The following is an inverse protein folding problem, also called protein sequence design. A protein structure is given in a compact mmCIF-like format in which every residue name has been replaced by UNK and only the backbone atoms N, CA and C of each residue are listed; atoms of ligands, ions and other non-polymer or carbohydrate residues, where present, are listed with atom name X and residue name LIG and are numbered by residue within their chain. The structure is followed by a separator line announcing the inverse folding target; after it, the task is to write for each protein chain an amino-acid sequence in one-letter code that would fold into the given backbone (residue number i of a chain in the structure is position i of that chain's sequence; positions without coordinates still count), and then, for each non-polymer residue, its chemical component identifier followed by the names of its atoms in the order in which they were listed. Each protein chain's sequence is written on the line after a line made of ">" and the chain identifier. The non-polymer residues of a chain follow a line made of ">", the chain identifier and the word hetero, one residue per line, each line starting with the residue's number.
data_IF_667409992104
#
_entry.id   IF_667409992104
#
_cell.length_a   1.000
_cell.length_b   1.000
_cell.length_c   1.000
_cell.angle_alpha   90.00
_cell.angle_beta   90.00
_cell.angle_gamma   90.00
#
_symmetry.space_group_name_H-M   'P 1'
#
loop_
_entity.id
_entity.type
_entity.pdbx_description
1 polymer ?
#
# COMPACT_ATOMS: atom_id res chain seq x y z
N UNK A 1 -29.07 69.65 9.24
CA UNK A 1 -28.29 68.83 9.09
C UNK A 1 -28.14 68.13 9.81
N UNK A 2 -28.72 66.47 9.26
CA UNK A 2 -29.39 65.04 9.41
C UNK A 2 -27.86 64.58 9.25
N UNK A 3 -27.32 63.54 10.29
CA UNK A 3 -26.22 62.87 10.20
C UNK A 3 -26.90 61.83 10.64
N UNK A 4 -27.27 60.73 9.75
CA UNK A 4 -27.69 59.65 9.64
C UNK A 4 -26.36 58.51 9.78
N UNK A 5 -27.29 57.26 10.60
CA UNK A 5 -25.84 56.47 10.83
C UNK A 5 -25.14 55.11 9.90
N UNK A 6 -23.57 55.78 9.59
CA UNK A 6 -23.04 54.75 8.74
C UNK A 6 -22.61 53.73 9.35
N UNK A 7 -23.21 53.58 10.65
CA UNK A 7 -22.69 52.50 11.50
C UNK A 7 -23.62 51.39 11.68
N UNK A 8 -25.10 51.64 10.97
CA UNK A 8 -26.05 50.26 10.86
C UNK A 8 -25.66 49.67 9.70
N UNK A 9 -25.56 50.95 8.69
CA UNK A 9 -25.35 50.19 7.13
C UNK A 9 -23.99 49.14 7.22
N UNK A 10 -22.75 49.83 7.68
CA UNK A 10 -21.65 48.73 7.87
C UNK A 10 -21.72 47.59 8.72
N UNK A 11 -22.33 47.74 9.72
CA UNK A 11 -23.46 46.35 10.54
C UNK A 11 -23.90 45.15 10.05
N UNK A 12 -24.72 45.75 9.28
CA UNK A 12 -25.60 45.01 8.33
C UNK A 12 -24.90 44.62 6.78
N UNK A 13 -23.99 44.85 6.57
CA UNK A 13 -23.00 44.61 5.93
C UNK A 13 -21.89 43.70 6.02
N UNK A 14 -21.33 43.74 7.22
CA UNK A 14 -20.31 42.54 7.84
C UNK A 14 -21.21 41.33 8.43
N UNK A 15 -22.53 41.85 8.89
CA UNK A 15 -23.43 40.39 9.02
C UNK A 15 -23.46 39.85 7.87
N UNK A 16 -23.67 40.36 6.94
CA UNK A 16 -23.92 39.26 5.66
C UNK A 16 -22.69 39.16 4.79
N UNK A 17 -21.83 39.75 4.81
CA UNK A 17 -20.97 39.00 4.85
C UNK A 17 -20.56 37.87 5.44
N UNK A 18 -20.28 37.77 6.91
CA UNK A 18 -20.19 36.63 7.93
C UNK A 18 -21.19 35.58 7.62
N UNK A 19 -22.66 35.72 6.66
CA UNK A 19 -23.54 34.75 6.60
C UNK A 19 -23.04 34.30 5.29
N UNK A 20 -22.54 34.64 4.52
CA UNK A 20 -21.98 34.37 3.19
C UNK A 20 -21.06 33.22 3.39
N UNK A 21 -20.15 33.68 4.18
CA UNK A 21 -19.22 32.79 4.00
C UNK A 21 -19.10 31.65 5.17
N UNK A 22 -19.99 31.86 6.03
CA UNK A 22 -20.45 30.38 6.95
C UNK A 22 -21.23 29.31 5.81
N UNK A 23 -22.52 29.92 4.45
CA UNK A 23 -22.47 29.07 3.81
C UNK A 23 -21.93 28.77 2.79
N UNK A 24 -20.76 29.54 2.40
CA UNK A 24 -19.61 28.61 1.71
C UNK A 24 -18.94 27.38 2.17
N UNK A 25 -19.02 27.31 3.54
CA UNK A 25 -18.04 26.28 4.20
C UNK A 25 -19.10 25.49 4.64
N UNK A 26 -20.18 25.00 4.54
CA UNK A 26 -20.80 24.15 4.79
C UNK A 26 -21.27 23.46 3.50
N UNK A 27 -21.20 23.96 1.72
CA UNK A 27 -20.93 23.35 0.65
C UNK A 27 -19.44 22.53 0.72
N UNK A 28 -18.63 22.49 1.39
CA UNK A 28 -17.35 21.17 1.43
C UNK A 28 -18.19 20.04 2.29
N UNK A 29 -18.86 19.94 2.85
CA UNK A 29 -19.10 18.54 3.32
C UNK A 29 -20.15 17.91 2.42
N UNK A 30 -19.68 17.52 0.86
CA UNK A 30 -20.51 16.68 0.45
C UNK A 30 -20.06 15.20 0.80
N UNK A 31 -21.19 14.77 1.67
CA UNK A 31 -20.72 12.98 1.89
C UNK A 31 -20.52 12.41 0.81
N UNK A 32 -18.95 11.79 0.81
CA UNK A 32 -18.64 10.95 0.70
C UNK A 32 -19.25 9.74 0.01
N UNK A 33 -20.57 9.47 -0.93
CA UNK A 33 -21.60 8.53 -0.98
C UNK A 33 -20.69 6.97 -1.05
N UNK A 34 -20.27 6.57 0.28
CA UNK A 34 -20.06 5.09 -0.36
C UNK A 34 -20.91 4.49 -1.50
N UNK A 35 -19.64 4.61 -2.12
CA UNK A 35 -19.80 3.70 -3.60
C UNK A 35 -20.07 2.47 -3.48
N UNK A 36 -21.18 1.77 -3.19
CA UNK A 36 -21.24 0.31 -3.24
C UNK A 36 -20.73 -0.21 -4.34
N UNK A 37 -19.50 -1.38 -4.14
CA UNK A 37 -18.91 -1.68 -5.42
C UNK A 37 -19.59 -2.68 -6.32
N UNK A 38 -20.59 -3.17 -5.40
CA UNK A 38 -21.20 -3.91 -6.30
C UNK A 38 -22.16 -3.49 -7.17
N UNK A 39 -22.58 -2.08 -7.04
CA UNK A 39 -23.24 -1.32 -8.58
C UNK A 39 -22.71 -0.89 -8.93
N UNK A 40 -21.26 -0.59 -9.42
CA UNK A 40 -20.72 -0.37 -10.04
C UNK A 40 -20.06 -1.32 -11.59
N UNK A 41 -20.40 -0.57 -12.41
CA UNK A 41 -19.96 -1.21 -13.71
C UNK A 41 -18.63 -1.39 -14.25
N UNK A 42 -18.12 -2.08 -15.07
CA UNK A 42 -16.94 -1.54 -15.78
C UNK A 42 -16.67 0.04 -16.25
N UNK A 43 -17.44 0.23 -16.91
CA UNK A 43 -17.23 2.50 -17.38
C UNK A 43 -17.45 2.56 -15.93
N UNK A 44 -17.86 2.77 -14.92
CA UNK A 44 -17.63 3.26 -13.88
C UNK A 44 -16.27 3.32 -13.06
N UNK A 45 -15.82 2.18 -13.42
CA UNK A 45 -14.31 1.51 -12.99
C UNK A 45 -12.87 2.12 -13.97
N UNK A 46 -13.47 1.70 -14.73
CA UNK A 46 -12.32 1.79 -16.33
C UNK A 46 -11.32 3.34 -16.20
N UNK A 47 -10.43 3.30 -16.01
CA UNK A 47 -9.39 4.59 -15.91
C UNK A 47 -9.95 5.34 -14.98
N UNK A 48 -10.48 5.22 -13.55
CA UNK A 48 -10.49 6.05 -12.55
C UNK A 48 -9.46 5.66 -11.37
N UNK A 49 -8.84 4.36 -11.40
CA UNK A 49 -7.86 4.11 -10.38
C UNK A 49 -8.90 3.69 -9.43
N UNK A 50 -9.79 3.35 -9.12
CA UNK A 50 -10.79 2.29 -8.16
C UNK A 50 -10.38 1.28 -8.35
N UNK A 51 -10.17 0.36 -8.78
CA UNK A 51 -9.88 -1.23 -9.03
C UNK A 51 -8.54 -1.08 -7.86
N UNK A 52 -7.72 0.42 -8.04
CA UNK A 52 -6.42 0.15 -7.34
C UNK A 52 -6.64 0.83 -5.61
N UNK A 53 -7.94 0.64 -5.19
CA UNK A 53 -8.05 1.52 -4.02
C UNK A 53 -8.58 0.43 -2.84
N UNK A 54 -8.41 0.20 -1.82
CA UNK A 54 -9.10 -0.77 -1.05
C UNK A 54 -10.65 -0.19 -0.25
N UNK A 55 -11.16 -1.43 0.03
CA UNK A 55 -12.29 -0.48 0.66
C UNK A 55 -11.71 0.39 2.13
N UNK A 56 -12.95 0.67 2.92
CA UNK A 56 -13.00 1.70 3.64
C UNK A 56 -14.11 1.50 4.30
N UNK A 57 -13.62 1.48 5.82
CA UNK A 57 -14.53 1.27 7.07
C UNK A 57 -15.10 2.45 7.18
N UNK A 58 -16.05 3.21 7.82
CA UNK A 58 -16.83 4.59 8.44
C UNK A 58 -15.44 4.50 10.01
N UNK A 59 -15.35 5.65 10.36
CA UNK A 59 -14.49 6.37 11.04
C UNK A 59 -15.29 5.79 13.05
N UNK A 60 -16.73 5.40 12.93
CA UNK A 60 -17.62 4.89 14.17
C UNK A 60 -17.30 3.66 14.20
N UNK A 61 -16.77 2.26 13.09
CA UNK A 61 -16.64 1.79 13.77
C UNK A 61 -14.81 0.90 14.26
N UNK A 62 -15.58 0.60 15.41
CA UNK A 62 -15.01 0.57 16.87
C UNK A 62 -15.17 -0.69 17.52
N UNK A 63 -15.57 -1.73 16.66
CA UNK A 63 -15.74 -3.10 17.50
C UNK A 63 -14.74 -3.60 17.75
N UNK A 64 -15.02 -4.94 18.48
CA UNK A 64 -13.80 -6.29 18.31
C UNK A 64 -14.29 -7.61 18.38
N UNK A 65 -13.75 -8.18 17.66
CA UNK A 65 -13.78 -9.40 17.20
C UNK A 65 -13.30 -10.78 18.53
N UNK A 66 -13.85 -11.44 19.43
CA UNK A 66 -12.89 -11.88 20.29
C UNK A 66 -12.40 -13.73 19.20
N UNK A 67 -11.76 -14.13 19.60
CA UNK A 67 -11.03 -15.23 18.90
C UNK A 67 -11.08 -15.85 19.99
N UNK A 68 -10.83 -17.46 19.64
CA UNK A 68 -11.03 -19.14 20.34
C UNK A 68 -9.93 -19.22 20.04
N UNK A 69 -9.19 -19.83 21.17
CA UNK A 69 -7.98 -20.80 21.19
C UNK A 69 -8.43 -21.86 20.23
N UNK A 70 -7.35 -22.79 19.36
CA UNK A 70 -7.92 -23.67 18.27
C UNK A 70 -8.69 -23.81 17.91
N UNK A 71 -9.79 -22.44 17.52
CA UNK A 71 -10.41 -22.15 16.39
C UNK A 71 -9.67 -22.18 15.23
N UNK A 72 -10.46 -22.13 14.00
CA UNK A 72 -9.68 -22.04 12.68
C UNK A 72 -10.34 -21.23 12.53
N UNK A 73 -9.65 -19.50 12.00
CA UNK A 73 -9.93 -18.49 11.30
C UNK A 73 -9.22 -18.01 9.86
N UNK A 74 -9.25 -17.49 9.44
CA UNK A 74 -8.60 -16.95 8.16
C UNK A 74 -8.55 -15.25 7.75
N UNK A 75 -7.70 -14.15 7.45
CA UNK A 75 -7.94 -13.11 6.67
C UNK A 75 -8.33 -13.20 5.64
N UNK A 76 -9.30 -12.51 4.84
CA UNK A 76 -9.76 -12.75 3.28
C UNK A 76 -9.94 -11.42 2.73
N UNK A 77 -10.01 -11.04 1.54
CA UNK A 77 -9.72 -9.93 1.13
C UNK A 77 -8.93 -8.65 0.90
N UNK A 78 -7.82 -9.67 1.96
CA UNK A 78 -6.84 -8.44 2.17
C UNK A 78 -6.53 -7.22 1.20
N UNK A 79 -6.34 -6.03 1.47
CA UNK A 79 -5.99 -5.13 0.49
C UNK A 79 -4.77 -4.23 1.03
N UNK A 80 -3.57 -4.02 0.39
CA UNK A 80 -2.47 -3.10 0.91
C UNK A 80 -2.32 -2.11 -0.30
N UNK A 81 -3.09 -0.94 0.37
CA UNK A 81 -2.89 0.20 -0.83
C UNK A 81 -1.50 1.32 -0.49
N UNK A 82 -0.66 1.37 -1.34
CA UNK A 82 0.38 2.33 -1.17
C UNK A 82 0.49 3.74 -1.49
N UNK A 83 0.22 4.86 0.04
CA UNK A 83 -0.38 5.86 -0.25
C UNK A 83 1.45 7.00 -0.19
N UNK A 84 2.30 6.10 0.16
CA UNK A 84 3.64 6.88 0.32
C UNK A 84 4.24 5.82 0.22
N UNK A 85 5.79 6.38 -0.86
CA UNK A 85 7.18 5.47 -1.12
C UNK A 85 8.11 6.56 -0.45
N UNK A 86 8.76 5.57 -0.12
CA UNK A 86 10.03 6.43 0.02
C UNK A 86 11.34 5.70 -0.11
N UNK A 87 12.37 6.29 -0.41
CA UNK A 87 13.71 5.22 -0.89
C UNK A 87 14.80 5.25 0.09
N UNK A 88 15.49 5.24 0.61
CA UNK A 88 16.69 5.14 1.76
C UNK A 88 17.90 5.74 0.73
N UNK A 89 18.08 7.13 0.12
CA UNK A 89 19.11 7.67 -0.62
C UNK A 89 20.72 7.84 0.46
N UNK A 90 21.50 7.31 -0.38
CA UNK A 90 23.01 8.05 0.27
C UNK A 90 23.00 9.16 0.73
N UNK A 91 23.17 9.57 1.85
CA UNK A 91 24.08 10.63 2.33
C UNK A 91 24.71 11.27 2.01
N UNK A 92 24.32 13.01 1.61
CA UNK A 92 24.50 14.11 1.08
C UNK A 92 26.10 14.51 1.75
N UNK A 93 25.91 13.98 2.88
CA UNK A 93 27.48 14.26 3.94
C UNK A 93 27.94 12.93 4.52
N UNK A 94 29.17 12.35 4.44
CA UNK A 94 29.28 11.64 5.15
C UNK A 94 29.17 11.48 6.69
N UNK A 95 29.26 12.18 7.34
CA UNK A 95 28.66 12.08 8.79
C UNK A 95 26.95 12.41 8.89
N UNK A 96 26.44 12.08 8.27
CA UNK A 96 25.09 11.98 7.97
C UNK A 96 24.45 10.37 7.77
N UNK A 97 23.30 10.39 8.27
CA UNK A 97 23.06 8.88 8.63
C UNK A 97 22.10 9.23 6.70
N UNK A 98 21.80 8.12 6.20
CA UNK A 98 20.89 7.82 5.03
C UNK A 98 19.61 7.91 5.57
N UNK A 99 18.43 8.89 4.68
CA UNK A 99 17.25 9.26 5.52
C UNK A 99 16.54 8.84 3.83
N UNK A 100 15.27 8.12 4.54
CA UNK A 100 14.03 7.99 3.55
C UNK A 100 14.01 9.15 2.96
N UNK A 101 13.94 9.22 1.62
CA UNK A 101 13.43 10.44 0.26
C UNK A 101 12.45 9.74 0.08
N UNK A 102 10.88 10.77 0.17
CA UNK A 102 9.73 10.58 -0.28
C UNK A 102 9.87 10.32 -2.33
N UNK A 103 9.44 9.77 -2.79
CA UNK A 103 8.95 10.03 -4.29
C UNK A 103 7.82 9.62 -4.49
N UNK A 104 7.52 10.20 -6.20
CA UNK A 104 6.47 10.12 -7.03
C UNK A 104 6.29 8.45 -7.19
N UNK A 105 5.25 7.33 -6.89
CA UNK A 105 4.76 6.64 -7.66
C UNK A 105 4.37 6.79 -9.07
N UNK A 106 4.51 6.34 -9.80
CA UNK A 106 4.48 6.24 -11.13
C UNK A 106 3.15 5.56 -11.81
N UNK A 107 3.44 4.26 -11.29
CA UNK A 107 2.65 3.05 -11.26
C UNK A 107 0.94 3.31 -10.21
N UNK A 108 0.53 4.00 -10.12
CA UNK A 108 -0.44 4.73 -8.90
C UNK A 108 -1.87 3.65 -9.15
N UNK A 109 -1.89 3.37 -10.72
CA UNK A 109 -3.38 2.29 -10.85
C UNK A 109 -3.04 1.12 -10.82
N UNK A 110 -1.47 0.76 -10.43
CA UNK A 110 -1.71 -0.91 -10.35
C UNK A 110 -0.78 -1.02 -9.22
N UNK A 111 -0.59 -0.52 -8.07
CA UNK A 111 0.43 -0.51 -6.98
C UNK A 111 -0.04 -1.17 -5.62
N UNK A 112 -1.25 -1.84 -5.93
CA UNK A 112 -2.05 -2.55 -4.26
C UNK A 112 -1.81 -3.81 -4.65
N UNK A 113 -1.82 -4.45 -3.37
CA UNK A 113 -1.85 -5.36 -3.20
C UNK A 113 -3.59 -6.13 -2.72
N UNK A 114 -4.11 -7.12 -3.28
CA UNK A 114 -5.72 -7.36 -3.23
C UNK A 114 -6.08 -8.59 -3.47
N UNK A 115 -6.81 -8.85 -2.38
CA UNK A 115 -7.69 -10.09 -2.37
C UNK A 115 -6.43 -10.75 -1.63
N UNK A 116 -5.64 -10.40 -1.08
CA UNK A 116 -4.59 -11.54 -0.36
C UNK A 116 -5.49 -12.20 0.82
N UNK A 117 -4.82 -13.61 1.56
CA UNK A 117 -5.54 -14.31 2.06
C UNK A 117 -4.49 -15.39 2.97
N UNK A 118 -4.65 -15.71 3.93
CA UNK A 118 -4.47 -16.81 4.69
C UNK A 118 -4.79 -16.89 6.21
N UNK A 119 -4.38 -17.96 6.56
CA UNK A 119 -4.80 -18.26 8.32
C UNK A 119 -4.32 -17.51 9.08
N UNK A 120 -5.56 -17.50 9.92
CA UNK A 120 -5.43 -16.43 12.31
C UNK A 120 -5.42 -17.52 12.35
N UNK A 121 -4.04 -17.65 13.52
CA UNK A 121 -4.27 -19.10 14.20
C UNK A 121 -4.12 -18.36 15.66
N UNK A 122 -4.79 -18.28 17.00
CA UNK A 122 -4.89 -18.32 18.24
C UNK A 122 -3.44 -19.16 18.68
N UNK A 123 -2.35 -18.84 18.68
CA UNK A 123 -0.88 -19.41 19.53
C UNK A 123 -1.30 -18.92 21.35
N UNK A 124 -0.33 -19.58 22.20
CA UNK A 124 0.24 -18.66 23.51
C UNK A 124 0.62 -17.98 23.58
N UNK A 125 1.01 -17.30 22.27
CA UNK A 125 1.90 -15.80 22.20
C UNK A 125 0.95 -14.62 21.91
N UNK A 126 -0.11 -15.13 21.25
CA UNK A 126 -0.86 -14.19 20.26
C UNK A 126 -1.79 -14.40 19.20
N UNK A 127 -2.07 -13.91 18.25
CA UNK A 127 -2.43 -13.79 16.99
C UNK A 127 -1.31 -13.99 16.17
N UNK A 128 -1.40 -14.86 14.65
CA UNK A 128 -0.26 -15.32 13.92
C UNK A 128 -0.95 -15.39 12.73
N UNK A 129 -0.58 -14.78 11.83
CA UNK A 129 -1.34 -14.87 10.66
C UNK A 129 -0.01 -14.94 9.66
N UNK A 130 -0.89 -16.18 8.32
CA UNK A 130 0.29 -16.59 7.95
C UNK A 130 -0.31 -16.52 6.23
N UNK A 131 -0.10 -15.44 5.38
CA UNK A 131 -0.34 -15.45 4.14
C UNK A 131 -0.05 -16.98 3.23
N UNK A 132 -0.97 -16.80 2.26
CA UNK A 132 -1.21 -17.91 1.25
C UNK A 132 -1.24 -17.62 0.24
N UNK A 133 -1.93 -16.61 -0.61
CA UNK A 133 -1.62 -16.06 -1.69
C UNK A 133 -2.82 -15.08 -2.14
N UNK A 134 -3.24 -15.11 -3.30
CA UNK A 134 -3.75 -13.80 -3.88
C UNK A 134 -3.27 -12.59 -4.67
N UNK A 135 -3.37 -11.70 -4.84
CA UNK A 135 -2.22 -10.55 -5.78
C UNK A 135 -1.59 -9.59 -4.88
N UNK A 136 -0.96 -10.92 -4.50
CA UNK A 136 0.12 -10.62 -3.65
C UNK A 136 1.55 -10.07 -3.63
N UNK A 137 1.77 -9.37 -4.67
CA UNK A 137 2.74 -8.77 -5.06
C UNK A 137 2.65 -7.70 -6.63
N UNK A 138 2.91 -6.58 -6.23
CA UNK A 138 2.82 -5.53 -7.39
C UNK A 138 4.29 -4.91 -7.96
N UNK A 139 4.49 -4.66 -9.16
CA UNK A 139 5.50 -3.79 -9.36
C UNK A 139 5.23 -2.54 -9.56
N UNK A 140 6.23 -2.03 -8.87
CA UNK A 140 5.84 -0.26 -8.60
C UNK A 140 7.44 0.45 -8.71
N UNK A 141 7.15 1.56 -9.56
CA UNK A 141 8.31 1.99 -9.99
C UNK A 141 7.94 3.78 -9.09
N UNK A 142 9.05 4.06 -8.52
CA UNK A 142 9.14 5.51 -8.30
C UNK A 142 9.90 6.56 -8.49
N UNK A 143 9.61 7.51 -8.58
CA UNK A 143 10.50 8.93 -9.03
C UNK A 143 10.62 9.84 -8.52
N UNK A 144 12.20 9.46 -7.97
CA UNK A 144 12.68 10.48 -6.82
C UNK A 144 12.69 11.74 -6.98
N UNK A 145 12.71 13.32 -6.36
CA UNK A 145 13.15 14.88 -6.67
C UNK A 145 14.20 14.68 -7.29
N UNK A 146 15.09 14.00 -7.90
CA UNK A 146 16.46 13.96 -8.61
C UNK A 146 16.24 13.39 -9.67
N UNK A 147 15.10 12.77 -9.83
CA UNK A 147 14.38 12.48 -11.02
C UNK A 147 14.86 11.35 -11.56
N UNK A 148 16.13 10.51 -10.23
CA UNK A 148 15.89 8.55 -10.27
C UNK A 148 15.08 8.11 -10.78
N UNK A 149 14.52 7.23 -11.31
CA UNK A 149 13.29 6.15 -11.11
C UNK A 149 13.73 5.01 -9.58
N UNK A 150 13.58 4.48 -9.74
CA UNK A 150 13.59 3.30 -8.43
C UNK A 150 12.41 1.87 -8.75
N UNK A 151 12.87 1.40 -9.20
CA UNK A 151 11.55 0.04 -9.43
C UNK A 151 12.08 -1.09 -8.57
N UNK A 152 10.69 -1.65 -8.23
CA UNK A 152 10.89 -2.48 -7.18
C UNK A 152 9.43 -3.02 -7.20
N UNK A 153 9.30 -4.59 -6.67
CA UNK A 153 8.29 -5.36 -6.46
C UNK A 153 7.70 -5.44 -5.04
N UNK A 154 6.71 -4.19 -4.80
CA UNK A 154 6.25 -5.02 -3.39
C UNK A 154 5.08 -6.31 -3.35
N UNK A 155 5.31 -6.63 -2.36
CA UNK A 155 5.16 -8.27 -1.82
C UNK A 155 4.46 -7.82 -0.46
N UNK A 156 3.82 -9.11 -0.23
CA UNK A 156 3.40 -9.49 1.00
C UNK A 156 3.80 -11.12 0.83
N UNK A 157 4.03 -11.32 -0.05
CA UNK A 157 4.18 -13.11 -0.53
C UNK A 157 5.00 -13.78 1.20
N UNK A 158 4.29 -14.63 1.27
CA UNK A 158 4.55 -15.64 2.64
C UNK A 158 5.02 -14.94 3.82
N UNK A 159 3.88 -13.67 3.98
CA UNK A 159 4.14 -13.34 5.34
C UNK A 159 3.81 -13.77 6.41
N UNK A 160 4.47 -13.66 7.38
CA UNK A 160 4.45 -14.40 8.61
C UNK A 160 4.18 -13.09 9.97
N UNK A 161 3.09 -12.99 10.01
CA UNK A 161 2.65 -11.78 10.89
C UNK A 161 2.41 -12.21 12.52
N UNK A 162 2.72 -11.61 13.32
CA UNK A 162 2.29 -11.48 14.95
C UNK A 162 1.53 -10.45 15.70
N UNK A 163 0.73 -10.75 16.30
CA UNK A 163 -0.01 -9.70 17.27
C UNK A 163 -0.14 -10.10 18.34
N UNK A 164 0.06 -9.01 18.99
CA UNK A 164 -0.17 -9.84 20.82
C UNK A 164 -1.93 -9.64 20.77
N UNK A 165 -2.24 -10.60 22.29
CA UNK A 165 -3.58 -10.71 22.64
C UNK A 165 -4.49 -11.91 21.83
N UNK A 166 -5.99 -11.89 22.00
CA UNK A 166 -6.81 -12.93 21.54
C UNK A 166 -8.11 -12.48 20.94
N UNK A 167 -7.98 -11.14 20.39
CA UNK A 167 -8.90 -10.20 19.79
C UNK A 167 -8.48 -9.46 18.60
N UNK A 168 -8.93 -9.50 17.55
CA UNK A 168 -8.67 -7.99 16.53
C UNK A 168 -9.36 -6.98 17.31
N UNK A 169 -9.09 -5.92 17.36
CA UNK A 169 -9.43 -4.17 17.95
C UNK A 169 -8.50 -3.52 17.33
N UNK A 170 -9.16 -2.04 17.58
CA UNK A 170 -8.53 -1.24 17.04
C UNK A 170 -7.21 -0.60 17.61
N UNK A 171 -6.36 -1.67 18.36
CA UNK A 171 -5.24 -1.66 19.05
C UNK A 171 -4.87 -2.71 18.33
N UNK A 172 -4.79 -3.56 17.72
CA UNK A 172 -4.01 -4.83 17.37
C UNK A 172 -3.13 -4.39 16.47
N UNK A 173 -1.76 -4.78 16.62
CA UNK A 173 -0.65 -4.78 15.95
C UNK A 173 -0.08 -5.45 15.14
N UNK A 174 0.01 -5.90 13.92
CA UNK A 174 0.79 -6.87 13.49
C UNK A 174 2.20 -6.69 12.78
N UNK A 175 3.49 -7.27 13.40
CA UNK A 175 4.49 -7.49 12.70
C UNK A 175 4.88 -8.98 12.34
N UNK A 176 5.27 -8.66 10.88
CA UNK A 176 6.18 -9.84 10.85
C UNK A 176 7.13 -9.56 9.40
N UNK A 177 7.60 -10.63 8.92
CA UNK A 177 8.66 -11.03 7.82
C UNK A 177 7.69 -11.01 6.24
N UNK A 178 8.43 -10.82 5.29
CA UNK A 178 8.09 -11.66 4.11
C UNK A 178 8.60 -11.51 3.05
N UNK A 179 8.71 -12.35 1.62
CA UNK A 179 9.54 -12.26 0.88
C UNK A 179 9.21 -11.48 -0.08
N UNK A 180 10.64 -11.06 -1.07
CA UNK A 180 10.70 -9.74 -1.64
C UNK A 180 11.00 -10.76 -3.26
N UNK A 181 10.17 -10.95 -4.27
CA UNK A 181 10.76 -11.74 -5.52
C UNK A 181 11.30 -10.44 -6.28
N UNK A 182 12.55 -10.98 -6.90
CA UNK A 182 13.19 -10.23 -8.04
C UNK A 182 12.43 -10.10 -8.92
N UNK A 183 11.92 -8.70 -9.37
CA UNK A 183 11.35 -8.01 -10.18
C UNK A 183 10.98 -8.78 -11.78
N UNK A 184 12.31 -9.07 -12.15
CA UNK A 184 12.69 -9.62 -13.42
C UNK A 184 13.33 -10.56 -13.39
N UNK A 185 14.23 -11.88 -12.25
CA UNK A 185 14.46 -12.70 -12.37
C UNK A 185 13.48 -14.02 -11.68
N UNK A 186 12.38 -13.43 -11.49
CA UNK A 186 11.60 -14.66 -10.50
C UNK A 186 10.47 -14.97 -11.98
N UNK A 187 10.41 -16.27 -11.96
CA UNK A 187 9.04 -16.74 -12.73
C UNK A 187 8.22 -16.69 -12.33
N UNK A 188 6.91 -15.96 -12.64
CA UNK A 188 5.74 -15.65 -11.59
C UNK A 188 4.47 -15.54 -12.37
N UNK A 189 3.67 -15.60 -12.16
CA UNK A 189 2.65 -15.16 -13.20
C UNK A 189 2.39 -13.71 -12.77
N UNK A 190 1.75 -13.03 -13.89
CA UNK A 190 1.02 -11.83 -14.30
C UNK A 190 -0.18 -11.27 -13.68
N UNK A 191 -0.64 -11.17 -12.21
CA UNK A 191 -1.92 -10.96 -11.71
C UNK A 191 -2.70 -10.47 -12.42
N UNK A 192 -2.43 -9.66 -13.48
CA UNK A 192 -3.46 -8.71 -14.57
C UNK A 192 -3.83 -9.63 -15.90
N UNK A 193 -3.47 -10.97 -15.84
CA UNK A 193 -3.50 -11.65 -17.44
C UNK A 193 -2.84 -11.31 -18.60
N UNK A 194 -1.85 -10.50 -18.44
CA UNK A 194 -1.72 -9.63 -19.72
C UNK A 194 -0.36 -10.77 -20.45
N UNK A 195 0.68 -11.11 -19.45
CA UNK A 195 1.40 -12.47 -19.42
C UNK A 195 0.90 -13.88 -18.68
N UNK A 196 1.09 -14.97 -19.50
CA UNK A 196 1.05 -15.97 -18.32
C UNK A 196 2.53 -16.28 -17.28
N UNK A 197 3.78 -15.80 -18.07
CA UNK A 197 4.75 -15.56 -16.79
C UNK A 197 5.33 -14.26 -16.96
N UNK A 198 6.13 -14.08 -15.52
CA UNK A 198 7.39 -12.82 -16.27
C UNK A 198 8.50 -13.34 -15.67
N UNK A 199 9.92 -12.45 -15.73
CA UNK A 199 10.78 -13.08 -14.78
C UNK A 199 11.54 -13.66 -15.65
N UNK A 200 12.13 -15.05 -15.63
CA UNK A 200 13.49 -15.80 -16.13
C UNK A 200 13.02 -16.05 -17.51
N UNK A 201 11.88 -15.77 -18.16
CA UNK A 201 11.75 -16.00 -20.02
C UNK A 201 12.24 -14.54 -20.26
N UNK A 202 11.40 -13.62 -20.02
CA UNK A 202 11.60 -12.10 -20.12
C UNK A 202 13.33 -11.69 -20.35
N UNK A 203 13.98 -12.12 -19.15
CA UNK A 203 15.38 -12.05 -18.74
C UNK A 203 16.15 -12.58 -19.55
N UNK A 204 15.25 -13.92 -20.40
CA UNK A 204 16.78 -14.83 -21.14
C UNK A 204 16.36 -14.14 -22.53
N UNK A 205 15.37 -13.55 -22.76
CA UNK A 205 15.66 -12.58 -24.64
C UNK A 205 16.86 -11.88 -24.37
N UNK A 206 17.00 -10.74 -22.76
CA UNK A 206 17.78 -9.96 -22.38
C UNK A 206 19.34 -11.00 -22.52
N UNK A 207 19.80 -11.99 -21.74
CA UNK A 207 20.74 -12.68 -21.91
C UNK A 207 21.51 -13.07 -23.64
N UNK A 208 20.70 -13.34 -24.45
CA UNK A 208 21.21 -13.33 -25.82
C UNK A 208 21.67 -12.28 -26.38
N UNK A 209 21.52 -10.62 -25.79
CA UNK A 209 22.47 -9.63 -26.25
C UNK A 209 23.49 -9.23 -25.70
N UNK A 210 23.59 -10.24 -24.74
CA UNK A 210 25.39 -10.51 -23.89
C UNK A 210 26.35 -11.27 -24.92
N UNK A 211 26.08 -12.01 -26.24
CA UNK A 211 27.04 -12.57 -27.07
C UNK A 211 27.60 -11.44 -27.68
N UNK A 212 27.24 -9.88 -27.67
CA UNK A 212 27.78 -8.88 -28.61
C UNK A 212 28.79 -8.10 -27.60
N UNK A 213 30.24 -9.26 -26.90
CA UNK A 213 31.33 -8.92 -26.81
C UNK A 213 32.56 -7.87 -26.54
N UNK A 214 31.94 -6.61 -25.59
CA UNK A 214 32.42 -5.89 -24.49
C UNK A 214 32.32 -5.97 -23.20
N UNK A 215 33.07 -6.46 -22.36
CA UNK A 215 33.70 -6.92 -21.04
C UNK A 215 32.70 -6.02 -20.04
N UNK A 216 32.53 -4.59 -20.31
CA UNK A 216 31.73 -3.41 -19.67
C UNK A 216 30.51 -4.07 -19.49
N UNK A 217 29.75 -4.22 -21.01
CA UNK A 217 28.03 -4.67 -20.64
C UNK A 217 27.86 -5.66 -20.61
N UNK A 218 28.95 -6.53 -20.22
CA UNK A 218 28.51 -8.14 -19.44
C UNK A 218 28.36 -7.95 -18.22
N UNK A 219 29.21 -6.90 -17.83
CA UNK A 219 28.87 -6.49 -15.96
C UNK A 219 27.38 -6.01 -15.81
N UNK A 220 27.25 -5.07 -16.50
CA UNK A 220 25.63 -4.30 -16.74
C UNK A 220 25.00 -5.38 -16.75
N UNK A 221 24.76 -6.50 -17.44
CA UNK A 221 23.64 -7.62 -17.81
C UNK A 221 23.63 -8.65 -16.89
N UNK A 222 24.58 -8.37 -16.22
CA UNK A 222 24.23 -10.11 -15.12
C UNK A 222 23.48 -9.78 -14.33
N UNK A 223 22.36 -10.76 -14.32
CA UNK A 223 21.51 -11.38 -14.12
C UNK A 223 21.70 -11.85 -12.27
N UNK A 224 21.59 -11.28 -11.79
CA UNK A 224 21.65 -11.75 -9.89
C UNK A 224 20.13 -11.80 -9.34
N UNK A 225 19.92 -12.89 -9.15
CA UNK A 225 18.73 -13.28 -8.05
C UNK A 225 18.92 -12.95 -7.10
N UNK A 226 17.81 -12.04 -6.57
CA UNK A 226 17.66 -11.40 -5.57
C UNK A 226 16.56 -11.77 -4.64
N UNK A 227 16.99 -12.38 -4.04
CA UNK A 227 15.94 -13.38 -2.71
C UNK A 227 16.04 -12.86 -1.70
N UNK A 228 14.93 -11.28 -1.61
CA UNK A 228 14.81 -10.42 -0.77
C UNK A 228 13.72 -10.91 0.74
N UNK A 229 13.98 -10.24 1.97
CA UNK A 229 13.44 -9.92 3.02
C UNK A 229 12.45 -8.85 3.09
N UNK A 230 11.86 -8.49 3.30
CA UNK A 230 10.90 -7.29 3.53
C UNK A 230 10.79 -7.54 5.11
N UNK A 231 10.20 -6.43 5.98
CA UNK A 231 9.64 -6.54 7.09
C UNK A 231 7.80 -5.58 6.90
N UNK A 232 7.17 -6.39 7.71
CA UNK A 232 6.17 -5.26 7.42
C UNK A 232 5.56 -5.12 8.98
N UNK A 233 4.80 -4.05 9.28
CA UNK A 233 3.80 -3.76 10.42
C UNK A 233 2.48 -3.11 10.32
N UNK A 234 1.49 -3.76 10.43
CA UNK A 234 0.39 -3.17 10.00
C UNK A 234 -0.46 -3.17 11.19
N UNK A 235 -1.23 -2.23 11.29
CA UNK A 235 -2.24 -1.92 12.23
C UNK A 235 -3.94 -1.21 12.14
N UNK A 236 -4.10 -2.02 12.83
CA UNK A 236 -6.05 -2.41 12.81
C UNK A 236 -6.35 -1.03 13.61
N UNK A 237 -7.24 0.03 12.85
CA UNK A 237 -7.92 1.02 13.51
C UNK A 237 -9.39 1.43 13.50
N UNK A 238 -9.76 0.41 12.68
CA UNK A 238 -11.03 0.13 12.79
C UNK A 238 -11.66 -1.09 12.66
N UNK A 239 -12.57 -1.49 12.94
CA UNK A 239 -13.55 -2.90 12.89
C UNK A 239 -15.12 -3.03 12.91
N UNK A 240 -15.26 -3.56 12.09
CA UNK A 240 -16.63 -3.89 11.96
C UNK A 240 -16.86 -4.99 12.80
N UNK A 241 -17.33 -5.65 14.07
CA UNK A 241 -17.82 -6.95 14.31
C UNK A 241 -19.19 -7.86 14.04
N UNK A 242 -19.54 -6.91 13.13
CA UNK A 242 -20.67 -7.81 12.54
C UNK A 242 -20.89 -7.91 11.08
N UNK A 243 -19.77 -7.54 10.54
CA UNK A 243 -19.20 -8.02 9.06
C UNK A 243 -18.05 -8.92 9.32
N UNK A 244 -17.25 -8.81 10.58
CA UNK A 244 -15.48 -8.97 10.44
C UNK A 244 -15.17 -8.33 9.62
N UNK A 245 -14.91 -7.03 9.07
CA UNK A 245 -14.43 -6.34 8.58
C UNK A 245 -13.71 -5.51 9.46
N UNK A 246 -12.20 -5.05 8.72
CA UNK A 246 -11.10 -4.15 9.75
C UNK A 246 -10.63 -3.55 8.67
N UNK A 247 -10.37 -2.55 9.23
CA UNK A 247 -9.22 -1.43 8.37
C UNK A 247 -7.96 -0.97 8.91
N UNK A 248 -7.12 -0.12 8.48
CA UNK A 248 -6.19 0.26 9.15
C UNK A 248 -4.88 0.95 8.09
N UNK A 249 -4.07 0.66 8.94
CA UNK A 249 -2.70 1.18 7.86
C UNK A 249 -1.39 0.60 7.75
N UNK A 250 -0.88 0.43 6.94
CA UNK A 250 0.84 -0.28 7.09
C UNK A 250 2.05 0.54 6.66
N UNK A 251 3.18 0.07 7.45
CA UNK A 251 5.15 0.03 6.85
C UNK A 251 5.28 -1.04 6.29
N UNK A 252 6.00 -1.18 5.33
CA UNK A 252 6.43 -1.83 4.86
C UNK A 252 8.05 -1.63 4.47
N UNK A 253 9.32 -2.16 4.77
CA UNK A 253 10.33 -1.92 4.36
C UNK A 253 10.89 -3.20 3.60
N UNK A 254 11.24 -2.76 2.16
CA UNK A 254 12.11 -3.90 1.50
C UNK A 254 13.39 -3.63 0.74
N UNK A 255 14.05 -4.24 -0.10
CA UNK A 255 14.95 -3.73 -0.42
C UNK A 255 14.31 -3.30 -2.26
N UNK A 256 15.17 -2.93 -2.93
CA UNK A 256 14.54 -2.27 -4.34
C UNK A 256 15.15 -3.34 -5.09
N UNK A 257 14.59 -3.68 -6.68
CA UNK A 257 15.01 -3.75 -7.71
C UNK A 257 16.46 -3.15 -7.97
N UNK A 258 17.72 -4.54 -7.88
CA UNK A 258 18.98 -4.06 -8.60
C UNK A 258 19.17 -3.19 -10.18
N UNK A 259 17.96 -3.88 -10.63
CA UNK A 259 18.15 -3.28 -12.09
C UNK A 259 19.19 -4.56 -12.83
N UNK A 260 19.03 -5.93 -12.51
CA UNK A 260 19.53 -6.76 -12.97
C UNK A 260 21.17 -6.93 -12.73
N UNK A 261 21.30 -6.16 -11.65
CA UNK A 261 22.83 -6.09 -10.84
C UNK A 261 23.51 -4.50 -11.63
N UNK A 262 23.01 -3.66 -12.34
CA UNK A 262 23.69 -2.45 -12.97
C UNK A 262 23.33 -1.31 -11.72
N UNK A 263 22.72 -1.47 -10.95
CA UNK A 263 22.15 -0.88 -9.68
C UNK A 263 22.53 -1.35 -8.14
N UNK A 264 23.00 -0.90 -7.31
CA UNK A 264 23.01 -1.10 -6.00
C UNK A 264 21.57 -1.46 -5.17
N UNK A 265 20.86 -1.82 -4.53
CA UNK A 265 19.61 -2.34 -3.92
C UNK A 265 19.93 -1.51 -2.61
N UNK A 266 18.45 -0.79 -2.89
CA UNK A 266 18.20 0.55 -2.21
C UNK A 266 17.55 0.07 -0.87
N UNK A 267 16.89 0.70 0.23
CA UNK A 267 16.30 0.23 1.37
C UNK A 267 14.89 1.16 0.99
N UNK A 268 13.50 0.52 0.29
CA UNK A 268 12.34 0.82 -0.02
C UNK A 268 11.60 0.94 1.20
N UNK A 269 10.35 2.82 1.71
CA UNK A 269 9.51 2.19 2.98
C UNK A 269 8.09 2.20 1.82
N UNK A 270 7.32 1.45 2.09
CA UNK A 270 6.01 1.50 1.62
C UNK A 270 4.92 1.83 2.57
N UNK A 271 4.12 3.50 2.57
CA UNK A 271 3.30 3.35 3.70
C UNK A 271 2.38 3.37 2.78
N UNK A 272 0.77 2.99 3.61
CA UNK A 272 -0.39 3.23 3.10
C UNK A 272 -1.92 2.22 3.90
N UNK A 273 -2.49 2.18 3.36
CA UNK A 273 -3.81 2.25 3.90
C UNK A 273 -4.34 0.16 3.86
N UNK A 274 -4.91 -0.59 4.86
CA UNK A 274 -5.27 -1.18 5.09
C UNK A 274 -6.27 -1.81 5.13
N UNK A 275 -6.87 -3.01 4.67
CA UNK A 275 -8.46 -3.41 4.51
C UNK A 275 -8.53 -4.96 4.96
N UNK A 276 -9.24 -5.82 5.30
CA UNK A 276 -9.11 -7.18 5.33
C UNK A 276 -10.80 -7.67 5.85
N UNK A 277 -11.36 -8.65 5.83
CA UNK A 277 -11.77 -9.51 6.79
C UNK A 277 -11.98 -10.66 7.24
N UNK A 278 -11.94 -10.76 8.41
CA UNK A 278 -11.77 -12.05 9.32
C UNK A 278 -13.04 -12.86 8.81
N UNK A 279 -12.61 -14.58 8.64
CA UNK A 279 -13.59 -15.31 8.37
C UNK A 279 -13.54 -16.38 9.51
N UNK A 280 -14.32 -16.52 9.90
CA UNK A 280 -14.51 -18.42 10.84
C UNK A 280 -14.34 -19.49 9.78
N UNK A 281 -13.29 -20.15 9.59
CA UNK A 281 -13.63 -21.68 8.97
C UNK A 281 -14.31 -22.62 9.41
#
# INVERSE_FOLDING_TARGET
>A
MYCWPMRSLLRTTVALCLAACLALLTACSGDAKSIDRADLTYDDIHNTGLANDCFSLPESARGSISLTAGGKYSLQEMCFHPSTVAVKGEPTNKRQEAQFVEGRILTRYTSSLDSVYGDLAVTESGLEFKEKGGIDFQPITVLLPGGEEIPFTFSSKQLLATADGAAITTSTDFNGEYRTPSYRTNNFLDPKGRALTTGVGYAQGLVAAQDIGEDELNSENVKRYIDGTGTMSFSITRVDAETGEFAGVFTAVQPSDSDMGGREVLDVQVSGELYGRLEQA
#
